data_IF_449302545947
#
_entry.id   IF_449302545947
#
_cell.length_a   1.000
_cell.length_b   1.000
_cell.length_c   1.000
_cell.angle_alpha   90.00
_cell.angle_beta   90.00
_cell.angle_gamma   90.00
#
_symmetry.space_group_name_H-M   'P 1'
#
loop_
_entity.id
_entity.type
_entity.pdbx_description
1 polymer ?
#
# COMPACT_ATOMS: atom_id res chain seq x y z
N UNK A 1 4.98 -10.42 -11.56
CA UNK A 1 5.70 -10.59 -13.07
C UNK A 1 4.58 -9.96 -14.42
N UNK A 2 5.23 -8.97 -15.06
CA UNK A 2 4.79 -8.61 -16.06
C UNK A 2 4.78 -9.54 -17.26
N UNK A 3 3.67 -9.53 -17.96
CA UNK A 3 3.00 -10.49 -19.01
C UNK A 3 3.37 -9.59 -20.41
N UNK A 4 3.50 -10.32 -21.90
CA UNK A 4 4.37 -9.58 -22.69
C UNK A 4 3.27 -10.31 -23.33
N UNK A 5 2.13 -9.45 -23.69
CA UNK A 5 1.48 -9.86 -25.25
C UNK A 5 1.73 -9.55 -26.57
N UNK A 6 1.40 -10.17 -27.89
CA UNK A 6 1.03 -9.75 -29.28
C UNK A 6 -0.53 -9.24 -29.15
N UNK A 7 -0.79 -8.08 -30.52
CA UNK A 7 -2.01 -7.83 -31.04
C UNK A 7 -3.04 -8.81 -30.54
N UNK A 8 -3.15 -10.04 -31.15
CA UNK A 8 -4.13 -10.86 -30.90
C UNK A 8 -4.34 -11.43 -29.73
N UNK A 9 -3.39 -11.78 -28.90
CA UNK A 9 -3.09 -12.09 -27.34
C UNK A 9 -4.00 -10.71 -26.69
N UNK A 10 -3.65 -10.13 -26.78
CA UNK A 10 -4.35 -8.76 -26.13
C UNK A 10 -5.79 -8.63 -26.63
N UNK A 11 -6.40 -9.12 -27.37
CA UNK A 11 -8.19 -9.29 -28.20
C UNK A 11 -8.49 -10.22 -27.26
N UNK A 12 -7.82 -11.33 -27.20
CA UNK A 12 -8.13 -12.94 -26.17
C UNK A 12 -8.29 -11.84 -25.06
N UNK A 13 -7.25 -11.67 -23.92
CA UNK A 13 -7.01 -11.30 -23.12
C UNK A 13 -8.65 -10.23 -22.21
N UNK A 14 -8.91 -9.07 -23.25
CA UNK A 14 -9.77 -8.34 -23.45
C UNK A 14 -11.30 -9.06 -23.35
N UNK A 15 -11.03 -10.04 -24.27
CA UNK A 15 -12.47 -10.43 -24.36
C UNK A 15 -12.83 -11.13 -22.91
N UNK A 16 -11.88 -12.09 -22.52
CA UNK A 16 -11.71 -12.92 -20.90
C UNK A 16 -12.27 -11.60 -19.80
N UNK A 17 -11.46 -10.17 -19.78
CA UNK A 17 -11.75 -9.12 -19.08
C UNK A 17 -13.24 -8.88 -19.18
N UNK A 18 -14.03 -8.68 -20.10
CA UNK A 18 -15.44 -8.59 -20.85
C UNK A 18 -16.16 -9.80 -20.45
N UNK A 19 -16.18 -11.04 -20.22
CA UNK A 19 -16.57 -11.66 -19.64
C UNK A 19 -16.61 -11.88 -18.22
N UNK A 20 -15.43 -11.92 -17.68
CA UNK A 20 -15.51 -11.35 -16.25
C UNK A 20 -16.10 -10.25 -15.94
N UNK A 21 -15.88 -9.83 -15.92
CA UNK A 21 -17.16 -7.77 -16.20
C UNK A 21 -18.74 -8.67 -16.07
N UNK A 22 -18.67 -9.25 -17.05
CA UNK A 22 -20.16 -9.00 -17.28
C UNK A 22 -20.91 -10.11 -16.46
N UNK A 23 -20.17 -11.63 -16.16
CA UNK A 23 -20.85 -12.71 -15.37
C UNK A 23 -20.90 -11.80 -13.73
N UNK A 24 -19.85 -10.62 -13.50
CA UNK A 24 -19.92 -10.11 -12.21
C UNK A 24 -21.20 -9.42 -11.78
N UNK A 25 -21.10 -8.74 -12.79
CA UNK A 25 -21.95 -7.55 -13.14
C UNK A 25 -23.58 -8.38 -13.02
N UNK A 26 -23.77 -9.11 -13.43
CA UNK A 26 -24.96 -9.93 -13.69
C UNK A 26 -25.14 -10.76 -12.26
N UNK A 27 -24.53 -11.32 -11.88
CA UNK A 27 -24.40 -12.01 -10.65
C UNK A 27 -24.51 -10.73 -9.36
N UNK A 28 -23.72 -9.29 -9.59
CA UNK A 28 -24.07 -8.49 -7.99
C UNK A 28 -25.88 -8.15 -8.79
N UNK A 29 -26.57 -8.34 -10.07
CA UNK A 29 -27.77 -7.33 -10.16
C UNK A 29 -28.90 -8.40 -9.65
N UNK A 30 -28.21 -9.81 -9.96
CA UNK A 30 -28.93 -11.05 -8.75
C UNK A 30 -29.41 -10.95 -7.67
N UNK A 31 -28.20 -10.59 -7.27
CA UNK A 31 -27.80 -10.40 -5.50
C UNK A 31 -28.33 -9.10 -5.26
N UNK A 32 -28.62 -8.09 -5.70
CA UNK A 32 -29.44 -7.34 -5.46
C UNK A 32 -30.98 -6.90 -5.70
N UNK A 33 -31.43 -8.10 -5.96
CA UNK A 33 -32.89 -8.30 -5.63
C UNK A 33 -33.51 -8.86 -4.30
N UNK A 34 -32.29 -9.53 -3.80
CA UNK A 34 -32.45 -9.85 -2.21
C UNK A 34 -33.28 -11.16 -2.22
N UNK A 35 -34.23 -11.88 -3.38
CA UNK A 35 -34.60 -13.12 -3.10
C UNK A 35 -33.27 -13.99 -3.16
N UNK A 36 -32.57 -13.97 -3.80
CA UNK A 36 -31.58 -14.88 -3.77
C UNK A 36 -29.89 -14.51 -2.51
N UNK A 37 -29.95 -15.82 -2.07
CA UNK A 37 -28.64 -15.16 -0.48
C UNK A 37 -27.55 -15.90 -1.48
N UNK A 38 -26.71 -14.87 -1.17
CA UNK A 38 -25.12 -14.86 -1.67
C UNK A 38 -24.15 -16.24 -1.67
N UNK A 39 -24.84 -17.45 -1.61
CA UNK A 39 -24.00 -18.32 -1.78
C UNK A 39 -23.37 -19.16 -3.81
N UNK A 40 -22.40 -19.11 -3.81
CA UNK A 40 -21.63 -19.27 -5.16
C UNK A 40 -22.22 -20.58 -5.66
N UNK A 41 -22.11 -21.47 -4.44
CA UNK A 41 -22.21 -22.93 -4.64
C UNK A 41 -23.72 -23.44 -5.75
N UNK A 42 -24.65 -22.39 -4.76
CA UNK A 42 -26.31 -22.44 -5.29
C UNK A 42 -26.42 -21.85 -6.54
N UNK A 43 -25.91 -21.12 -6.72
CA UNK A 43 -26.57 -19.70 -8.23
C UNK A 43 -25.65 -20.12 -9.61
N UNK A 44 -24.81 -20.43 -9.58
CA UNK A 44 -23.50 -20.83 -10.12
C UNK A 44 -24.08 -21.50 -11.05
N UNK A 45 -24.66 -22.09 -11.48
CA UNK A 45 -25.02 -23.50 -12.29
C UNK A 45 -26.11 -23.05 -13.21
N UNK A 46 -26.84 -22.01 -12.73
CA UNK A 46 -28.03 -21.06 -13.48
C UNK A 46 -27.96 -20.17 -13.90
N UNK A 47 -26.59 -19.23 -13.31
CA UNK A 47 -26.46 -18.26 -14.02
C UNK A 47 -25.41 -18.74 -14.79
N UNK A 48 -24.83 -19.63 -14.88
CA UNK A 48 -23.54 -20.01 -16.31
C UNK A 48 -24.26 -20.95 -17.20
N UNK A 49 -25.29 -20.96 -16.71
CA UNK A 49 -26.49 -22.03 -18.39
C UNK A 49 -27.37 -20.85 -18.94
N UNK A 50 -27.77 -19.46 -18.06
CA UNK A 50 -28.44 -18.48 -18.60
C UNK A 50 -27.08 -17.35 -19.11
N UNK A 51 -25.77 -17.90 -19.08
CA UNK A 51 -24.67 -17.25 -20.21
C UNK A 51 -24.94 -17.17 -21.86
N UNK A 52 -24.71 -15.76 -22.66
CA UNK A 52 -25.54 -15.81 -23.99
C UNK A 52 -24.03 -16.58 -24.87
N UNK A 53 -23.92 -17.13 -26.25
CA UNK A 53 -23.69 -18.54 -26.59
C UNK A 53 -22.05 -17.41 -26.35
N UNK A 54 -21.58 -16.36 -26.92
CA UNK A 54 -19.82 -15.81 -26.83
C UNK A 54 -19.16 -15.79 -25.56
N UNK A 55 -19.78 -15.66 -24.53
CA UNK A 55 -19.37 -16.36 -23.57
C UNK A 55 -18.47 -17.78 -23.39
N UNK A 56 -19.20 -18.54 -23.95
CA UNK A 56 -18.61 -20.14 -24.32
C UNK A 56 -17.26 -20.10 -24.59
N UNK A 57 -16.58 -19.25 -25.22
CA UNK A 57 -15.15 -19.61 -26.04
C UNK A 57 -14.40 -19.46 -24.81
N UNK A 58 -14.41 -18.40 -23.69
CA UNK A 58 -13.79 -18.49 -22.58
C UNK A 58 -14.02 -19.20 -21.86
N UNK A 59 -12.70 -19.58 -21.25
CA UNK A 59 -12.31 -20.76 -19.85
C UNK A 59 -13.44 -20.74 -18.94
N UNK A 60 -14.10 -21.58 -18.74
CA UNK A 60 -15.03 -21.75 -17.50
C UNK A 60 -14.54 -21.33 -15.80
N UNK A 61 -13.25 -21.43 -15.83
CA UNK A 61 -13.10 -20.46 -14.18
C UNK A 61 -12.90 -19.38 -14.25
N UNK A 62 -12.82 -18.96 -15.43
CA UNK A 62 -13.28 -17.61 -15.20
C UNK A 62 -14.50 -16.86 -14.72
N UNK A 63 -15.52 -17.47 -15.62
CA UNK A 63 -16.79 -17.02 -15.23
C UNK A 63 -17.33 -17.81 -14.12
N UNK A 64 -16.99 -18.72 -13.69
CA UNK A 64 -17.44 -19.19 -12.40
C UNK A 64 -16.51 -18.55 -11.08
N UNK A 65 -15.45 -18.16 -11.15
CA UNK A 65 -14.64 -17.01 -10.26
C UNK A 65 -15.29 -15.77 -10.21
N UNK A 66 -15.79 -15.38 -11.39
CA UNK A 66 -16.48 -13.98 -11.17
C UNK A 66 -17.82 -14.08 -10.44
N UNK A 67 -18.54 -15.28 -10.65
CA UNK A 67 -19.76 -15.42 -9.79
C UNK A 67 -19.36 -15.48 -8.13
N UNK A 68 -18.00 -15.85 -8.10
CA UNK A 68 -17.79 -16.17 -6.80
C UNK A 68 -17.25 -15.16 -6.06
N UNK A 69 -16.36 -14.11 -7.16
CA UNK A 69 -15.87 -12.64 -6.56
C UNK A 69 -17.35 -11.51 -6.51
N UNK A 70 -18.02 -12.07 -6.84
CA UNK A 70 -19.66 -10.97 -6.61
C UNK A 70 -20.01 -11.76 -5.27
N UNK A 71 -20.72 -12.99 -4.98
CA UNK A 71 -21.09 -13.23 -4.00
C UNK A 71 -20.16 -12.55 -2.57
N UNK A 72 -18.44 -13.13 -2.88
CA UNK A 72 -17.43 -12.36 -1.29
C UNK A 72 -18.09 -11.04 -1.39
N UNK A 73 -18.12 -10.16 -2.15
CA UNK A 73 -18.08 -9.09 -2.15
C UNK A 73 -19.35 -8.82 -1.88
N UNK A 74 -20.47 -9.18 -2.15
CA UNK A 74 -21.72 -9.00 -1.18
C UNK A 74 -21.45 -9.28 0.05
N UNK A 75 -21.01 -10.56 0.23
CA UNK A 75 -21.25 -10.91 1.78
C UNK A 75 -20.11 -9.93 2.49
N UNK A 76 -19.21 -9.54 1.45
CA UNK A 76 -17.92 -8.32 2.80
C UNK A 76 -18.65 -7.64 2.88
N UNK A 77 -19.68 -6.79 1.86
CA UNK A 77 -20.12 -5.69 2.34
C UNK A 77 -21.19 -6.06 3.30
N UNK A 78 -21.93 -6.89 3.38
CA UNK A 78 -23.09 -7.34 4.78
C UNK A 78 -22.34 -7.69 5.86
N UNK A 79 -21.44 -8.30 6.37
CA UNK A 79 -20.13 -7.92 6.61
C UNK A 79 -19.95 -6.97 7.67
N UNK A 80 -19.68 -6.18 6.89
CA UNK A 80 -19.11 -4.85 6.78
C UNK A 80 -20.35 -3.93 7.91
N UNK A 81 -21.33 -3.84 7.22
CA UNK A 81 -22.65 -3.33 7.58
C UNK A 81 -22.67 -3.73 9.10
N UNK A 82 -22.91 -5.20 9.40
CA UNK A 82 -22.99 -5.42 11.04
C UNK A 82 -21.84 -5.04 11.55
N UNK A 83 -20.83 -4.98 11.42
CA UNK A 83 -19.75 -4.01 12.05
C UNK A 83 -19.82 -2.15 12.48
N UNK A 84 -20.30 -2.03 11.15
CA UNK A 84 -20.34 -0.51 10.94
C UNK A 84 -21.55 0.39 11.22
N UNK A 85 -22.78 -0.48 11.06
CA UNK A 85 -23.58 0.06 10.29
C UNK A 85 -24.05 0.88 9.34
N UNK A 86 -23.09 1.20 8.74
CA UNK A 86 -23.08 1.68 7.58
C UNK A 86 -23.11 0.62 5.79
N UNK A 87 -24.39 1.13 5.11
CA UNK A 87 -24.71 0.72 4.10
C UNK A 87 -23.66 0.54 3.22
N UNK A 88 -23.05 -0.38 2.33
CA UNK A 88 -22.09 -0.63 1.61
C UNK A 88 -22.52 -1.29 0.33
N UNK A 89 -22.85 -0.34 -0.97
CA UNK A 89 -23.17 -1.00 -1.66
C UNK A 89 -22.08 -1.57 -3.06
N UNK A 90 -22.12 -2.80 -3.49
CA UNK A 90 -21.49 -3.20 -4.17
C UNK A 90 -21.73 -2.50 -5.77
N UNK A 91 -20.44 -1.63 -6.11
CA UNK A 91 -20.56 -1.28 -7.34
C UNK A 91 -20.31 -2.41 -8.56
N UNK A 92 -21.32 -2.24 -9.65
CA UNK A 92 -20.62 -2.44 -10.92
C UNK A 92 -18.63 -2.50 -11.75
N UNK A 93 -18.83 -3.63 -12.26
CA UNK A 93 -17.06 -3.25 -12.54
C UNK A 93 -17.50 -2.49 -14.01
N UNK A 94 -16.32 -1.98 -14.00
CA UNK A 94 -16.64 -0.95 -15.88
C UNK A 94 -15.82 -1.22 -16.42
N UNK A 95 -15.92 -1.15 -17.37
CA UNK A 95 -14.68 -0.86 -19.00
C UNK A 95 -14.22 0.36 -18.50
N UNK A 96 -14.00 1.09 -18.61
CA UNK A 96 -13.63 2.36 -18.39
C UNK A 96 -12.90 2.36 -16.91
N UNK A 97 -12.59 1.33 -16.49
CA UNK A 97 -11.70 1.28 -15.20
C UNK A 97 -10.52 0.95 -15.81
N UNK A 98 -9.38 1.59 -15.16
CA UNK A 98 -8.26 1.33 -15.46
C UNK A 98 -7.67 0.12 -15.00
N UNK A 99 -8.20 -0.68 -13.67
CA UNK A 99 -7.69 -1.67 -13.78
C UNK A 99 -9.07 -2.62 -14.29
N UNK A 100 -8.56 -3.97 -14.58
CA UNK A 100 -9.13 -4.90 -14.88
C UNK A 100 -8.47 -6.19 -14.43
N UNK A 101 -9.32 -7.41 -13.81
CA UNK A 101 -8.67 -8.32 -13.88
C UNK A 101 -9.50 -9.84 -13.62
N UNK A 102 -8.99 -10.83 -14.79
CA UNK A 102 -9.51 -12.26 -14.04
C UNK A 102 -9.07 -13.14 -13.43
N UNK A 103 -9.62 -14.64 -13.26
CA UNK A 103 -8.88 -15.15 -12.58
C UNK A 103 -8.21 -16.35 -13.44
N UNK A 104 -7.03 -16.76 -12.86
CA UNK A 104 -6.20 -18.12 -13.77
C UNK A 104 -6.10 -18.96 -13.08
N UNK A 105 -6.33 -20.31 -13.11
CA UNK A 105 -6.08 -21.20 -11.85
C UNK A 105 -4.90 -21.55 -12.10
N UNK A 106 -3.69 -22.03 -11.22
CA UNK A 106 -2.69 -22.86 -10.78
C UNK A 106 -2.69 -23.12 -12.11
N UNK A 107 -3.12 -24.40 -12.37
CA UNK A 107 -3.09 -25.26 -13.37
C UNK A 107 -3.13 -24.75 -14.96
N UNK A 108 -3.22 -23.71 -14.96
CA UNK A 108 -3.36 -23.11 -16.52
C UNK A 108 -2.26 -22.15 -16.83
N UNK A 109 -1.46 -22.42 -15.51
CA UNK A 109 -0.07 -21.07 -15.58
C UNK A 109 1.05 -22.09 -15.88
N UNK A 110 1.84 -22.20 -16.96
CA UNK A 110 3.35 -22.79 -17.19
C UNK A 110 4.27 -21.79 -17.47
N UNK A 111 5.52 -22.20 -17.60
CA UNK A 111 7.14 -21.39 -18.24
C UNK A 111 6.47 -21.33 -19.88
N UNK A 112 5.35 -21.80 -20.72
CA UNK A 112 5.10 -21.20 -22.03
C UNK A 112 4.20 -20.49 -21.54
N UNK A 113 3.18 -20.35 -20.62
CA UNK A 113 2.60 -19.54 -21.05
C UNK A 113 1.26 -20.12 -20.30
N UNK A 114 0.23 -18.71 -19.87
CA UNK A 114 -1.08 -19.28 -19.44
C UNK A 114 -2.27 -19.30 -20.95
N UNK A 115 -2.92 -21.00 -20.21
CA UNK A 115 -3.47 -21.28 -20.86
C UNK A 115 -3.22 -21.36 -22.39
N UNK A 116 -2.22 -21.81 -22.32
CA UNK A 116 -0.92 -22.01 -23.72
C UNK A 116 -1.62 -22.41 -24.90
N UNK A 117 -2.62 -23.71 -24.38
CA UNK A 117 -3.52 -23.93 -25.80
C UNK A 117 -4.31 -23.14 -25.98
N UNK A 118 -4.80 -21.77 -25.61
CA UNK A 118 -5.98 -20.88 -26.03
C UNK A 118 -5.00 -19.66 -26.68
N UNK A 119 -4.18 -19.68 -25.82
CA UNK A 119 -3.30 -17.73 -25.82
C UNK A 119 -2.23 -18.05 -26.67
N UNK A 120 -1.56 -19.07 -26.61
CA UNK A 120 -0.61 -19.20 -27.38
C UNK A 120 0.55 -19.50 -26.44
N UNK A 121 1.89 -18.64 -27.10
CA UNK A 121 3.16 -19.27 -26.07
C UNK A 121 3.38 -17.83 -25.31
N UNK A 122 4.07 -17.58 -24.23
CA UNK A 122 3.63 -16.07 -23.97
C UNK A 122 5.45 -15.98 -23.22
N UNK A 123 5.52 -14.40 -22.51
CA UNK A 123 6.81 -13.99 -21.87
C UNK A 123 6.47 -13.62 -21.07
N UNK A 124 6.94 -13.74 -20.00
CA UNK A 124 7.16 -13.20 -18.64
C UNK A 124 8.76 -12.44 -18.54
N UNK A 125 7.95 -11.43 -17.40
CA UNK A 125 9.66 -10.50 -17.49
C UNK A 125 10.56 -10.95 -16.47
N UNK A 126 10.09 -12.39 -15.46
CA UNK A 126 10.45 -12.94 -14.41
C UNK A 126 10.15 -14.59 -14.68
N UNK A 127 11.25 -15.31 -13.79
CA UNK A 127 10.99 -16.88 -13.75
C UNK A 127 9.47 -16.95 -12.92
N UNK A 128 8.71 -17.97 -13.04
CA UNK A 128 7.42 -18.66 -12.20
C UNK A 128 8.54 -18.91 -10.81
N UNK A 129 8.11 -18.47 -9.86
CA UNK A 129 8.37 -19.34 -8.22
C UNK A 129 7.69 -20.39 -8.22
N UNK A 130 8.39 -21.09 -8.01
CA UNK A 130 7.89 -22.78 -6.88
C UNK A 130 6.55 -22.46 -6.29
N UNK A 131 5.87 -23.67 -6.03
CA UNK A 131 5.01 -23.78 -5.05
C UNK A 131 3.72 -22.59 -5.06
N UNK A 132 3.27 -21.90 -6.97
CA UNK A 132 2.31 -21.46 -7.31
C UNK A 132 1.08 -21.64 -6.29
N UNK A 133 0.15 -20.79 -5.83
CA UNK A 133 -1.29 -20.97 -5.63
C UNK A 133 -1.88 -20.12 -7.25
N UNK A 134 -3.27 -19.87 -6.90
CA UNK A 134 -4.45 -19.78 -8.04
C UNK A 134 -3.40 -18.33 -8.13
N UNK A 135 -3.61 -17.40 -9.92
CA UNK A 135 -3.42 -16.65 -10.29
C UNK A 135 -4.41 -15.28 -10.58
N UNK A 136 -4.14 -14.08 -10.97
CA UNK A 136 -4.68 -13.59 -11.47
C UNK A 136 -4.43 -12.86 -12.34
N UNK A 137 -4.49 -12.56 -13.59
CA UNK A 137 -4.29 -11.97 -14.53
C UNK A 137 -5.09 -10.30 -14.55
N UNK A 138 -4.18 -9.18 -14.74
CA UNK A 138 -4.81 -7.79 -14.33
C UNK A 138 -3.96 -6.57 -15.41
N UNK A 139 -4.95 -6.33 -16.00
CA UNK A 139 -4.32 -4.91 -17.12
C UNK A 139 -4.54 -3.81 -15.90
N UNK A 140 -3.29 -3.14 -15.95
CA UNK A 140 -3.12 -2.00 -15.20
C UNK A 140 -2.79 -0.71 -16.19
N UNK A 141 -3.29 0.12 -16.74
CA UNK A 141 -3.18 0.79 -17.66
C UNK A 141 -2.84 1.10 -19.62
N UNK A 142 -2.55 -0.71 -19.58
CA UNK A 142 -2.47 -1.14 -20.59
C UNK A 142 -1.45 -2.30 -21.15
N UNK A 143 -0.42 -2.03 -19.31
CA UNK A 143 0.15 -2.91 -18.78
C UNK A 143 -0.23 -4.47 -18.60
N UNK A 144 0.31 -5.29 -19.00
CA UNK A 144 -0.40 -6.40 -18.28
C UNK A 144 0.67 -7.73 -17.46
N UNK A 145 -0.16 -7.80 -16.18
CA UNK A 145 0.96 -8.54 -15.15
C UNK A 145 0.27 -9.39 -14.89
N UNK A 146 0.62 -10.97 -14.30
CA UNK A 146 0.58 -11.89 -13.45
C UNK A 146 0.56 -11.83 -12.26
N UNK A 147 -0.47 -12.04 -11.30
CA UNK A 147 -0.24 -11.60 -9.99
C UNK A 147 -0.45 -13.38 -9.78
N UNK A 148 1.20 -13.58 -9.16
CA UNK A 148 1.04 -14.61 -8.93
C UNK A 148 1.66 -15.28 -7.39
N UNK A 149 0.43 -15.49 -6.25
CA UNK A 149 0.91 -15.70 -4.80
C UNK A 149 1.47 -17.25 -5.06
N UNK A 150 2.00 -17.14 -4.21
CA UNK A 150 3.48 -18.58 -4.31
C UNK A 150 3.31 -18.66 -2.26
N UNK A 151 3.74 -20.24 -1.91
CA UNK A 151 3.84 -19.95 -0.20
C UNK A 151 5.56 -20.05 -0.07
N UNK A 152 6.00 -19.44 0.90
CA UNK A 152 7.25 -19.02 1.47
C UNK A 152 7.06 -19.86 2.81
N UNK A 153 8.20 -20.11 3.24
CA UNK A 153 8.53 -20.78 4.69
C UNK A 153 9.80 -19.27 5.26
N UNK A 154 8.50 -18.82 6.30
CA UNK A 154 9.00 -17.73 7.22
C UNK A 154 10.07 -18.12 7.79
N UNK A 155 11.29 -17.71 7.78
CA UNK A 155 12.47 -17.34 8.76
C UNK A 155 12.71 -16.46 9.68
N UNK A 156 12.35 -17.18 10.86
CA UNK A 156 12.00 -16.46 12.63
C UNK A 156 13.15 -16.01 12.71
N UNK A 157 13.66 -14.54 12.64
CA UNK A 157 15.15 -14.04 12.75
C UNK A 157 15.19 -14.08 14.74
N UNK A 158 16.41 -14.29 14.68
CA UNK A 158 16.61 -13.42 16.25
C UNK A 158 16.14 -11.82 16.15
N UNK A 159 15.64 -11.19 16.87
CA UNK A 159 15.47 -9.99 17.37
C UNK A 159 16.66 -9.77 18.22
N UNK A 160 17.89 -9.27 17.17
CA UNK A 160 18.88 -8.75 18.45
C UNK A 160 18.91 -7.56 18.63
N UNK A 161 17.41 -6.86 19.19
CA UNK A 161 16.91 -5.49 20.10
C UNK A 161 17.56 -4.89 19.15
N UNK A 162 17.69 -4.42 17.57
CA UNK A 162 17.89 -3.37 17.18
C UNK A 162 16.67 -2.07 16.97
N UNK A 163 16.68 -1.58 17.55
CA UNK A 163 14.99 -0.49 17.27
C UNK A 163 15.18 1.05 16.64
N UNK A 164 14.69 1.07 15.98
CA UNK A 164 14.35 2.35 15.32
C UNK A 164 13.04 2.97 15.14
N UNK A 165 13.42 4.65 15.90
CA UNK A 165 11.80 5.47 15.50
C UNK A 165 11.38 5.72 14.12
N UNK A 166 10.31 5.73 13.21
CA UNK A 166 10.06 6.63 12.02
C UNK A 166 9.69 7.79 12.40
N UNK A 167 9.70 9.19 12.21
CA UNK A 167 8.89 10.33 11.79
C UNK A 167 8.50 10.48 10.39
N UNK A 168 7.39 10.23 9.93
CA UNK A 168 6.66 10.62 8.53
C UNK A 168 6.58 12.02 7.90
N UNK A 169 7.65 12.39 7.11
CA UNK A 169 7.50 13.95 7.06
C UNK A 169 6.93 14.27 5.60
N UNK A 170 6.52 15.52 5.22
CA UNK A 170 5.96 16.04 4.17
C UNK A 170 6.90 16.57 2.96
N UNK A 171 7.95 16.92 3.32
CA UNK A 171 9.19 17.33 2.62
C UNK A 171 10.34 16.14 2.87
N UNK A 172 10.68 15.08 3.75
CA UNK A 172 11.43 13.95 3.72
C UNK A 172 10.44 13.08 3.83
N UNK A 173 10.52 12.16 3.34
CA UNK A 173 9.62 10.92 3.08
C UNK A 173 9.62 10.02 4.61
N UNK A 174 10.36 10.27 5.16
CA UNK A 174 10.85 9.35 6.68
C UNK A 174 11.88 10.12 7.03
N UNK A 175 11.84 10.31 8.46
CA UNK A 175 13.60 10.43 9.12
C UNK A 175 13.27 9.07 10.27
N UNK A 176 14.68 9.08 10.01
CA UNK A 176 14.63 7.53 11.54
C UNK A 176 15.41 7.74 12.50
N UNK A 177 15.65 7.78 13.66
CA UNK A 177 15.99 7.83 14.85
C UNK A 177 16.56 6.23 15.52
N UNK A 178 17.85 6.04 15.48
CA UNK A 178 18.21 4.56 16.09
C UNK A 178 19.10 5.71 17.25
N UNK A 179 19.73 4.72 17.99
CA UNK A 179 20.50 4.90 19.39
C UNK A 179 22.23 4.92 18.74
N UNK A 180 22.41 4.06 17.47
CA UNK A 180 23.22 4.35 16.29
C UNK A 180 23.80 4.91 15.35
N UNK A 181 22.11 5.69 15.06
CA UNK A 181 22.19 6.09 13.31
C UNK A 181 20.71 6.93 13.68
N UNK A 182 21.58 8.06 12.61
CA UNK A 182 19.99 8.90 12.50
C UNK A 182 19.79 9.32 11.02
N UNK A 183 19.29 9.51 10.25
CA UNK A 183 18.95 9.90 9.17
C UNK A 183 17.79 10.24 8.28
N UNK A 184 17.35 10.80 7.27
CA UNK A 184 16.73 11.06 6.69
C UNK A 184 16.76 10.63 4.81
N UNK A 185 15.26 9.69 4.67
CA UNK A 185 15.23 9.26 3.54
C UNK A 185 14.11 10.11 2.42
N UNK A 186 14.54 10.42 1.13
CA UNK A 186 13.66 10.96 0.49
C UNK A 186 13.77 12.33 0.61
N UNK A 187 15.05 12.74 1.21
CA UNK A 187 15.07 14.32 1.18
C UNK A 187 15.57 14.95 -0.39
N UNK A 188 14.97 15.84 -0.80
CA UNK A 188 15.62 16.15 -2.01
C UNK A 188 14.68 15.62 -3.51
N UNK A 189 14.46 14.10 -3.37
CA UNK A 189 13.54 13.48 -4.21
C UNK A 189 11.89 13.89 -4.19
N UNK A 190 11.60 14.67 -3.31
CA UNK A 190 10.26 15.43 -3.54
C UNK A 190 10.25 16.74 -4.79
N UNK A 191 11.40 17.07 -5.30
CA UNK A 191 11.51 18.61 -6.06
C UNK A 191 10.93 17.58 -7.36
N UNK A 192 11.33 16.43 -7.65
CA UNK A 192 11.58 15.31 -9.13
C UNK A 192 9.55 15.22 -9.31
N UNK A 193 9.42 14.61 -8.01
CA UNK A 193 7.70 14.00 -8.21
C UNK A 193 6.53 15.15 -8.37
N UNK A 194 7.07 16.33 -7.41
CA UNK A 194 6.19 17.81 -7.44
C UNK A 194 6.49 18.14 -9.17
N UNK A 195 7.45 18.31 -9.57
CA UNK A 195 7.39 18.97 -10.82
C UNK A 195 6.73 17.70 -12.25
N UNK A 196 7.03 16.09 -12.04
CA UNK A 196 6.07 15.31 -12.60
C UNK A 196 4.68 15.98 -12.14
N UNK A 197 3.77 15.88 -10.90
CA UNK A 197 2.81 16.15 -10.66
C UNK A 197 2.29 17.48 -11.28
N UNK A 198 3.03 18.84 -11.22
CA UNK A 198 2.85 20.03 -12.09
C UNK A 198 2.45 19.77 -13.66
N UNK A 199 2.87 18.75 -14.17
CA UNK A 199 3.26 18.66 -15.23
C UNK A 199 2.29 17.92 -16.06
N UNK A 200 1.40 17.11 -14.83
CA UNK A 200 0.28 16.46 -15.07
C UNK A 200 -0.96 17.25 -15.24
N UNK A 201 -0.75 18.20 -14.07
CA UNK A 201 -2.14 18.89 -13.68
C UNK A 201 -2.07 20.26 -15.16
N UNK A 202 -0.89 20.82 -15.64
CA UNK A 202 -1.05 20.97 -16.82
C UNK A 202 -1.55 20.48 -18.04
N UNK A 203 -0.84 19.07 -17.81
CA UNK A 203 -1.81 18.18 -19.27
C UNK A 203 -3.17 18.18 -18.84
N UNK A 204 -3.73 17.65 -17.84
CA UNK A 204 -5.40 17.01 -17.34
C UNK A 204 -6.07 18.57 -17.61
N UNK A 205 -5.24 19.81 -17.42
CA UNK A 205 -6.31 21.59 -17.46
C UNK A 205 -6.20 21.19 -19.30
N UNK A 206 -4.82 20.98 -19.81
CA UNK A 206 -5.41 20.90 -21.14
C UNK A 206 -6.21 19.84 -22.38
N UNK A 207 -6.71 18.81 -21.49
CA UNK A 207 -7.85 17.74 -21.94
C UNK A 207 -8.78 17.61 -21.31
N UNK A 208 -9.14 18.86 -20.49
CA UNK A 208 -10.23 19.62 -20.54
C UNK A 208 -10.90 20.24 -21.63
N UNK A 209 -9.97 21.09 -22.27
CA UNK A 209 -10.29 21.69 -23.88
C UNK A 209 -10.33 21.15 -24.52
N UNK A 210 -9.32 19.56 -25.02
CA UNK A 210 -8.62 19.29 -26.19
C UNK A 210 -9.88 18.43 -26.67
N UNK A 211 -9.98 18.90 -28.44
CA UNK A 211 -10.67 18.22 -29.50
C UNK A 211 -10.84 16.02 -29.48
N UNK A 212 -11.79 15.50 -29.49
CA UNK A 212 -11.71 13.85 -29.23
C UNK A 212 -10.32 13.37 -29.72
N UNK A 213 -9.65 13.10 -30.74
CA UNK A 213 -8.68 12.65 -31.29
C UNK A 213 -7.38 13.02 -30.23
N UNK A 214 -7.27 14.16 -30.12
CA UNK A 214 -5.92 15.13 -29.47
C UNK A 214 -6.19 14.52 -27.60
N UNK A 215 -7.85 14.41 -27.48
CA UNK A 215 -7.63 14.60 -25.77
C UNK A 215 -7.32 13.12 -25.84
N UNK A 216 -7.52 12.19 -26.82
CA UNK A 216 -7.30 10.42 -26.35
C UNK A 216 -5.57 10.38 -26.37
N UNK A 217 -5.01 11.24 -27.26
CA UNK A 217 -3.82 11.02 -27.35
C UNK A 217 -2.99 11.73 -25.88
N UNK A 218 -3.54 12.74 -25.81
CA UNK A 218 -3.30 13.48 -24.33
C UNK A 218 -3.69 12.53 -23.03
N UNK A 219 -4.98 11.92 -23.17
CA UNK A 219 -5.26 10.72 -21.72
C UNK A 219 -4.13 9.59 -21.54
N UNK A 220 -3.27 9.26 -22.96
CA UNK A 220 -2.70 8.27 -22.97
C UNK A 220 -1.27 9.05 -22.55
N UNK A 221 -0.75 10.07 -22.70
CA UNK A 221 0.27 10.48 -21.57
C UNK A 221 -0.04 10.94 -20.63
N UNK A 222 -0.94 11.11 -20.31
CA UNK A 222 -1.26 11.36 -18.97
C UNK A 222 -1.15 9.97 -17.97
N UNK A 223 -1.57 8.85 -18.47
CA UNK A 223 -1.36 7.67 -17.95
C UNK A 223 -0.09 7.35 -17.86
N UNK A 224 0.88 7.87 -18.76
CA UNK A 224 2.45 7.05 -18.66
C UNK A 224 2.92 8.21 -17.09
N UNK A 225 2.36 9.47 -17.18
CA UNK A 225 2.96 10.16 -16.58
C UNK A 225 2.23 9.67 -14.54
N UNK A 226 1.16 8.80 -14.71
CA UNK A 226 0.29 8.75 -13.31
C UNK A 226 1.68 7.29 -13.13
N UNK A 227 1.68 6.77 -14.03
CA UNK A 227 2.55 4.98 -13.52
C UNK A 227 3.86 5.77 -13.36
N UNK A 228 4.41 6.92 -13.89
CA UNK A 228 6.11 6.74 -13.65
C UNK A 228 6.40 7.83 -11.75
N UNK A 229 4.73 8.45 -11.39
CA UNK A 229 4.82 9.01 -10.02
C UNK A 229 4.48 7.55 -9.58
N UNK A 230 3.71 6.75 -9.84
CA UNK A 230 3.63 5.29 -8.87
C UNK A 230 4.55 4.71 -8.71
N UNK A 231 5.40 4.62 -9.45
CA UNK A 231 6.65 3.30 -10.22
C UNK A 231 7.75 3.90 -8.78
N UNK A 232 8.12 5.80 -8.59
CA UNK A 232 9.11 6.35 -8.58
C UNK A 232 8.67 6.14 -7.05
N UNK A 233 7.37 6.20 -6.41
CA UNK A 233 6.65 6.12 -5.18
C UNK A 233 6.84 4.58 -4.58
N UNK A 234 6.84 3.72 -5.29
CA UNK A 234 7.08 2.12 -4.74
C UNK A 234 8.36 1.76 -4.73
N UNK A 235 9.44 2.68 -5.69
CA UNK A 235 11.20 2.36 -5.40
C UNK A 235 11.22 2.50 -4.80
N UNK A 236 10.84 4.04 -3.94
CA UNK A 236 11.54 4.98 -2.86
C UNK A 236 10.49 3.96 -1.48
N UNK A 237 9.26 3.26 -1.60
CA UNK A 237 8.87 2.36 -0.65
C UNK A 237 9.30 1.10 -0.41
N UNK A 238 10.10 0.36 -1.74
CA UNK A 238 10.73 -0.74 -1.12
C UNK A 238 12.11 -0.39 -1.00
N UNK A 239 12.75 0.42 -1.60
CA UNK A 239 14.08 0.74 -1.12
C UNK A 239 14.11 0.79 0.38
N UNK A 240 12.95 1.83 0.91
CA UNK A 240 13.17 2.22 2.34
C UNK A 240 12.70 0.68 3.00
N UNK A 241 11.93 0.10 2.99
CA UNK A 241 11.24 -1.28 3.29
C UNK A 241 12.48 -1.76 3.64
N UNK A 242 13.44 -2.43 3.01
CA UNK A 242 14.54 -3.27 2.56
C UNK A 242 15.49 -2.54 3.59
N UNK A 243 15.96 -1.30 3.54
CA UNK A 243 16.93 -0.78 4.04
C UNK A 243 16.46 -0.83 6.20
N UNK A 244 15.27 -1.09 6.20
CA UNK A 244 14.51 -0.75 7.73
C UNK A 244 14.71 -2.19 8.28
N UNK A 245 14.20 -3.34 7.21
CA UNK A 245 13.80 -4.46 7.59
C UNK A 245 15.37 -5.32 7.75
N UNK A 246 16.74 -4.90 6.83
CA UNK A 246 17.70 -5.12 7.36
C UNK A 246 18.72 -4.96 8.20
N UNK A 247 18.35 -3.23 8.49
CA UNK A 247 19.49 -2.79 10.04
C UNK A 247 18.78 -3.12 10.96
N UNK A 248 17.11 -3.15 11.39
CA UNK A 248 16.70 -3.02 12.53
C UNK A 248 15.68 -3.87 13.03
N UNK A 249 15.69 -4.31 14.05
CA UNK A 249 14.86 -5.23 13.99
C UNK A 249 13.12 -5.06 14.66
N UNK A 250 12.95 -4.31 15.74
CA UNK A 250 11.98 -3.54 16.04
C UNK A 250 12.04 -1.93 15.15
N UNK A 251 10.70 -1.78 14.81
CA UNK A 251 10.48 -0.56 14.25
C UNK A 251 9.13 0.16 14.53
N UNK A 252 9.50 1.82 15.07
CA UNK A 252 8.44 2.34 16.13
C UNK A 252 7.83 3.03 14.81
N UNK A 253 6.53 2.92 14.09
CA UNK A 253 5.97 4.00 13.50
C UNK A 253 4.48 4.90 13.83
N UNK A 254 4.53 6.03 14.19
CA UNK A 254 3.91 6.67 14.55
C UNK A 254 2.18 6.65 13.60
N UNK A 255 0.94 6.64 14.41
CA UNK A 255 -0.39 6.64 13.95
C UNK A 255 -0.51 7.80 13.10
N UNK A 256 0.05 7.53 11.96
CA UNK A 256 0.01 8.75 11.11
C UNK A 256 -1.55 9.23 10.91
N UNK A 257 -2.29 10.19 11.18
CA UNK A 257 -3.66 10.52 10.67
C UNK A 257 -4.03 11.52 9.54
N UNK A 258 -3.62 10.42 8.62
CA UNK A 258 -4.15 11.27 7.34
C UNK A 258 -4.89 11.73 7.03
N UNK A 259 -5.74 11.17 7.25
CA UNK A 259 -7.04 11.38 6.97
C UNK A 259 -7.95 12.54 7.86
N UNK A 260 -7.22 12.98 9.25
CA UNK A 260 -7.88 14.12 9.74
C UNK A 260 -6.59 15.47 9.51
N UNK A 261 -5.86 14.95 8.95
CA UNK A 261 -4.83 16.59 8.13
C UNK A 261 -5.06 16.66 6.90
N UNK A 262 -6.11 15.97 6.06
CA UNK A 262 -6.59 16.26 4.93
C UNK A 262 -8.20 16.86 5.18
N UNK A 263 -8.96 16.64 5.62
CA UNK A 263 -10.04 17.27 5.63
C UNK A 263 -10.36 18.99 5.49
N UNK A 264 -10.79 18.97 4.87
CA UNK A 264 -10.44 20.73 4.56
C UNK A 264 -11.16 21.99 4.76
N UNK A 265 -12.18 21.22 5.78
CA UNK A 265 -12.87 22.13 7.64
C UNK A 265 -12.10 22.58 8.18
N UNK A 266 -11.22 21.49 8.48
CA UNK A 266 -10.68 21.61 9.77
C UNK A 266 -8.69 22.17 9.99
N UNK A 267 -8.41 21.89 8.32
CA UNK A 267 -7.09 21.91 8.16
C UNK A 267 -6.50 22.88 8.67
N UNK A 268 -5.41 22.57 9.53
CA UNK A 268 -3.98 23.83 9.52
C UNK A 268 -2.77 23.75 8.63
N UNK A 269 -3.34 22.69 7.58
CA UNK A 269 -1.78 22.72 6.59
C UNK A 269 -2.40 23.08 5.26
N UNK A 270 -1.51 24.02 4.66
CA UNK A 270 -1.97 24.35 2.87
C UNK A 270 -2.25 22.78 1.91
N UNK A 271 -2.74 23.58 1.08
CA UNK A 271 -3.56 22.76 0.13
C UNK A 271 -2.24 21.83 -0.95
N UNK A 272 -1.52 22.67 -0.87
CA UNK A 272 0.10 21.89 -2.25
C UNK A 272 0.63 21.23 -0.51
N UNK A 273 0.84 21.02 0.47
CA UNK A 273 1.15 20.27 1.33
C UNK A 273 0.63 18.93 1.85
N UNK A 274 -1.01 19.07 1.40
CA UNK A 274 -1.42 18.23 1.79
C UNK A 274 -2.08 17.30 0.94
N UNK A 275 -1.27 17.79 -0.35
CA UNK A 275 -1.11 17.20 -1.57
C UNK A 275 0.05 16.40 -1.66
N UNK A 276 0.94 16.87 -0.72
CA UNK A 276 2.64 16.38 -1.14
C UNK A 276 2.72 15.12 -0.27
N UNK A 277 2.06 15.36 1.45
CA UNK A 277 1.32 14.18 2.23
C UNK A 277 1.04 12.85 1.25
N UNK A 278 -0.37 13.07 0.83
CA UNK A 278 -0.92 12.48 0.05
C UNK A 278 -0.08 11.59 -1.14
N UNK A 279 0.89 12.03 -1.71
CA UNK A 279 1.62 11.49 -2.75
C UNK A 279 2.61 10.59 -2.50
N UNK A 280 2.78 10.52 -0.93
CA UNK A 280 3.83 9.38 -0.50
C UNK A 280 3.30 8.41 0.17
N UNK A 281 2.28 8.37 0.39
CA UNK A 281 1.06 7.32 0.63
C UNK A 281 1.57 6.77 1.05
N UNK A 282 1.99 7.79 3.13
CA UNK A 282 2.37 7.08 4.12
C UNK A 282 1.81 6.02 4.60
N UNK A 283 0.29 5.73 4.58
CA UNK A 283 -0.48 4.95 4.77
C UNK A 283 -0.43 3.36 4.10
N UNK A 284 -0.10 3.58 3.34
CA UNK A 284 0.32 2.71 1.92
C UNK A 284 1.80 1.96 2.44
N UNK A 285 2.80 2.56 2.26
CA UNK A 285 3.61 2.50 3.24
C UNK A 285 4.03 1.82 4.63
N UNK A 286 2.85 1.99 5.85
CA UNK A 286 3.11 1.12 6.82
C UNK A 286 2.86 -0.23 6.56
N UNK A 287 1.37 -0.31 5.86
CA UNK A 287 1.09 -2.10 5.85
C UNK A 287 1.71 -2.18 5.22
N UNK A 288 2.82 -1.64 3.71
CA UNK A 288 3.90 -2.83 2.79
C UNK A 288 5.04 -3.22 4.04
N UNK A 289 5.42 -2.08 4.99
CA UNK A 289 6.55 -2.27 5.90
C UNK A 289 5.83 -3.26 6.65
N UNK A 290 4.87 -3.05 7.20
CA UNK A 290 4.24 -4.42 8.26
C UNK A 290 4.72 -6.03 7.70
N UNK A 291 3.65 -5.80 6.39
CA UNK A 291 4.43 -7.13 5.78
C UNK A 291 5.47 -7.72 5.76
N UNK A 292 6.66 -6.69 5.08
CA UNK A 292 7.94 -6.89 4.67
C UNK A 292 8.58 -7.29 5.77
N UNK A 293 8.47 -6.44 7.11
CA UNK A 293 8.62 -6.94 8.48
C UNK A 293 8.05 -8.64 8.48
N UNK A 294 7.17 -9.12 8.09
CA UNK A 294 6.21 -10.02 8.91
C UNK A 294 7.35 -11.38 7.90
N UNK A 295 7.36 -11.00 6.82
CA UNK A 295 8.15 -12.12 5.60
C UNK A 295 9.88 -12.74 6.72
N UNK A 296 10.28 -11.58 6.84
CA UNK A 296 11.66 -11.71 7.93
C UNK A 296 11.63 -11.86 8.85
N UNK A 297 10.76 -12.02 9.60
CA UNK A 297 9.93 -11.98 11.05
C UNK A 297 10.95 -11.03 12.11
N UNK A 298 10.71 -9.51 11.16
CA UNK A 298 10.51 -8.43 12.11
C UNK A 298 9.64 -7.93 12.89
N UNK A 299 9.40 -6.87 13.69
CA UNK A 299 8.81 -6.18 14.39
C UNK A 299 8.35 -5.10 13.79
N UNK A 300 7.01 -4.73 13.62
CA UNK A 300 6.77 -3.04 13.15
C UNK A 300 5.43 -2.82 14.59
N UNK A 301 5.62 -1.64 15.36
CA UNK A 301 4.95 -1.42 16.62
C UNK A 301 4.25 0.13 16.06
N UNK A 302 2.83 0.35 16.25
CA UNK A 302 2.15 1.42 16.31
C UNK A 302 2.67 2.35 17.45
N UNK A 303 2.86 3.30 17.28
CA UNK A 303 3.18 4.16 18.33
C UNK A 303 2.59 5.51 18.22
N UNK A 304 1.78 6.26 19.49
CA UNK A 304 1.46 7.16 19.36
C UNK A 304 1.66 8.66 19.68
N UNK A 305 1.69 9.30 18.44
CA UNK A 305 2.65 10.25 18.36
C UNK A 305 2.27 12.15 19.13
N UNK A 306 1.63 11.77 20.25
CA UNK A 306 1.30 13.02 20.63
C UNK A 306 2.53 13.74 21.26
N UNK A 307 2.31 15.42 21.04
CA UNK A 307 2.82 16.19 21.51
C UNK A 307 4.89 16.34 20.60
N UNK A 308 5.12 15.35 19.81
CA UNK A 308 6.54 15.34 19.88
C UNK A 308 7.13 16.20 18.73
N UNK A 309 6.19 16.93 18.64
CA UNK A 309 6.82 17.97 16.63
C UNK A 309 6.87 19.28 17.75
N UNK A 310 6.34 20.05 18.75
CA UNK A 310 6.30 20.87 20.03
C UNK A 310 7.12 20.64 20.78
N UNK A 311 7.85 19.34 21.56
CA UNK A 311 8.64 18.80 22.54
C UNK A 311 9.84 19.16 22.17
N UNK A 312 11.19 19.73 23.25
CA UNK A 312 12.13 19.62 23.06
C UNK A 312 12.64 18.13 23.92
N UNK A 313 13.11 17.20 22.42
CA UNK A 313 13.04 15.97 22.84
C UNK A 313 14.33 15.59 24.21
N UNK A 314 15.38 16.47 24.81
CA UNK A 314 16.17 16.50 25.77
C UNK A 314 16.14 16.94 27.04
N UNK A 315 15.17 18.40 26.88
CA UNK A 315 14.77 19.19 28.14
C UNK A 315 13.62 18.82 28.08
N UNK A 316 12.73 18.09 27.41
CA UNK A 316 11.13 18.02 27.73
C UNK A 316 10.31 19.15 27.85
N UNK A 317 10.71 20.48 27.16
CA UNK A 317 9.90 22.20 27.54
C UNK A 317 9.24 21.44 25.69
N UNK A 318 8.14 22.81 25.58
CA UNK A 318 7.21 22.99 24.80
C UNK A 318 7.46 24.53 24.16
N UNK A 319 7.71 24.21 23.06
CA UNK A 319 8.34 25.26 21.78
C UNK A 319 7.29 25.65 21.00
N UNK A 320 6.85 26.94 20.55
CA UNK A 320 6.08 26.61 20.00
C UNK A 320 6.89 26.96 18.02
N UNK A 321 7.25 26.52 17.62
CA UNK A 321 7.78 26.17 16.29
C UNK A 321 7.61 26.70 15.25
N UNK A 322 6.31 26.92 15.56
CA UNK A 322 5.49 26.94 13.73
C UNK A 322 6.14 26.95 12.40
N UNK A 323 7.11 27.44 11.50
CA UNK A 323 7.32 26.87 10.27
C UNK A 323 8.91 26.79 10.39
N UNK A 324 9.31 26.71 11.26
CA UNK A 324 10.86 26.70 11.35
C UNK A 324 11.35 25.00 11.66
N UNK A 325 11.97 24.80 10.63
CA UNK A 325 13.03 23.58 10.60
C UNK A 325 13.85 23.18 11.79
N UNK A 326 14.06 24.24 12.33
CA UNK A 326 14.93 24.26 13.36
C UNK A 326 14.36 24.24 14.83
N UNK A 327 14.89 23.44 15.83
CA UNK A 327 14.31 23.37 17.15
C UNK A 327 15.00 23.99 18.11
N UNK A 328 14.78 25.08 19.12
CA UNK A 328 16.37 25.89 19.49
C UNK A 328 15.55 25.73 20.99
N UNK A 329 15.97 25.78 21.75
CA UNK A 329 15.83 24.68 23.40
C UNK A 329 15.89 26.43 23.88
N UNK A 330 14.90 26.96 24.83
CA UNK A 330 15.34 28.28 25.71
C UNK A 330 15.70 27.83 26.91
N UNK A 331 16.05 26.22 27.36
CA UNK A 331 16.71 26.42 28.39
C UNK A 331 18.35 26.02 28.39
N UNK A 332 18.47 25.95 27.47
CA UNK A 332 19.97 25.15 27.56
C UNK A 332 20.47 25.59 26.22
N UNK A 333 20.26 26.49 25.21
CA UNK A 333 20.24 27.06 23.64
C UNK A 333 20.47 26.21 23.01
N UNK A 334 20.65 24.96 23.23
CA UNK A 334 21.08 23.94 21.63
C UNK A 334 20.14 23.65 20.80
N UNK A 335 20.70 23.96 19.78
CA UNK A 335 19.30 23.58 18.31
C UNK A 335 19.51 21.86 18.02
N UNK A 336 18.35 21.59 17.26
CA UNK A 336 18.24 20.22 16.72
C UNK A 336 17.32 20.72 15.11
N UNK A 337 17.22 19.92 14.03
CA UNK A 337 16.39 19.58 13.47
C UNK A 337 14.92 19.05 13.91
N UNK A 338 14.26 19.61 13.80
CA UNK A 338 12.45 19.44 14.01
C UNK A 338 12.16 18.00 13.85
N UNK A 339 12.31 17.46 12.36
CA UNK A 339 12.15 16.01 12.05
C UNK A 339 13.30 15.22 12.57
N UNK A 340 14.13 15.10 12.77
CA UNK A 340 15.04 14.58 14.07
C UNK A 340 14.45 14.34 15.80
N UNK A 341 14.64 15.67 15.92
CA UNK A 341 13.32 15.73 17.24
C UNK A 341 12.22 15.13 17.53
N UNK A 342 11.74 14.82 16.06
CA UNK A 342 10.69 14.23 15.99
C UNK A 342 10.53 12.63 16.61
N UNK A 343 11.54 12.18 15.31
CA UNK A 343 12.41 10.79 15.37
C UNK A 343 12.28 10.48 16.85
N UNK A 344 13.51 11.38 17.46
CA UNK A 344 13.69 10.93 19.13
C UNK A 344 13.28 11.07 19.59
N UNK A 345 12.06 11.90 19.88
CA UNK A 345 10.95 11.69 20.92
C UNK A 345 10.00 10.68 21.21
N UNK A 346 9.97 10.17 19.38
CA UNK A 346 9.05 8.79 19.58
C UNK A 346 9.73 7.67 20.11
N UNK A 347 11.46 7.78 19.34
CA UNK A 347 12.15 6.59 20.54
C UNK A 347 12.23 6.63 21.77
N UNK A 348 12.44 7.75 22.49
CA UNK A 348 12.50 8.18 23.81
C UNK A 348 10.81 7.72 24.51
N UNK A 349 9.80 8.17 24.14
CA UNK A 349 8.60 7.54 24.40
C UNK A 349 8.53 6.51 24.83
N UNK A 350 8.55 5.86 23.50
CA UNK A 350 8.29 3.98 23.65
C UNK A 350 9.14 3.22 24.13
N UNK A 351 10.60 4.05 24.65
CA UNK A 351 11.29 3.36 25.56
C UNK A 351 10.76 3.82 27.14
N UNK A 352 10.67 4.94 27.46
CA UNK A 352 9.36 5.21 28.53
C UNK A 352 8.26 4.24 28.95
N UNK A 353 7.59 4.12 27.88
CA UNK A 353 6.25 3.32 28.10
C UNK A 353 6.75 2.01 28.36
N UNK A 354 7.72 1.71 28.04
CA UNK A 354 8.24 0.05 28.06
C UNK A 354 8.86 -0.10 29.74
N UNK A 355 9.63 0.98 30.43
CA UNK A 355 10.02 0.71 31.50
C UNK A 355 9.40 1.32 32.53
N UNK A 356 8.25 2.62 32.72
CA UNK A 356 7.29 3.19 33.67
C UNK A 356 6.22 2.19 33.46
N UNK A 357 5.84 1.24 34.45
CA UNK A 357 4.19 0.97 34.44
C UNK A 357 3.10 1.88 34.98
N UNK A 358 2.61 2.91 33.91
CA UNK A 358 1.06 3.48 34.09
C UNK A 358 0.06 3.62 33.13
N UNK A 359 -0.99 2.74 32.94
CA UNK A 359 -1.88 2.66 32.41
C UNK A 359 -1.97 1.35 31.17
N UNK A 360 -2.28 0.28 31.27
CA UNK A 360 -3.02 -0.62 30.84
C UNK A 360 -2.57 -1.52 29.53
N UNK A 361 -2.30 -1.16 28.36
CA UNK A 361 -2.60 -1.78 27.15
C UNK A 361 -1.62 -2.32 26.02
N UNK A 362 -0.32 -2.67 26.95
CA UNK A 362 0.47 -4.05 25.81
C UNK A 362 1.42 -4.52 26.29
N UNK A 363 1.09 -5.40 27.07
CA UNK A 363 2.06 -6.55 27.94
C UNK A 363 2.89 -7.21 26.66
N UNK A 364 2.98 -6.95 25.24
CA UNK A 364 3.46 -7.63 24.55
C UNK A 364 4.84 -6.30 23.90
N UNK A 365 4.06 -5.32 23.88
CA UNK A 365 5.66 -3.94 23.24
C UNK A 365 6.42 -3.87 25.13
N UNK A 366 6.19 -4.81 26.05
CA UNK A 366 7.01 -4.45 26.85
C UNK A 366 7.81 -5.76 26.95
N UNK A 367 7.62 -6.83 26.38
CA UNK A 367 8.27 -8.10 26.41
C UNK A 367 9.06 -7.56 24.52
N UNK A 368 8.95 -7.26 23.72
CA UNK A 368 9.65 -6.90 22.96
C UNK A 368 10.73 -6.17 23.13
N UNK A 369 10.25 -4.75 23.75
CA UNK A 369 11.85 -4.44 24.39
C UNK A 369 12.41 -4.66 25.43
N UNK A 370 11.87 -5.52 26.08
CA UNK A 370 12.47 -6.47 27.17
C UNK A 370 13.21 -6.91 27.13
N UNK A 371 13.28 -7.55 25.58
CA UNK A 371 14.42 -8.55 24.98
C UNK A 371 15.86 -7.61 24.52
N UNK A 372 15.13 -6.19 24.53
CA UNK A 372 16.09 -5.39 23.80
C UNK A 372 17.53 -5.16 25.61
N UNK A 373 16.94 -5.19 26.34
CA UNK A 373 17.73 -4.99 27.86
C UNK A 373 18.61 -5.57 28.42
N UNK A 374 18.99 -6.88 27.80
CA UNK A 374 19.72 -7.95 28.55
C UNK A 374 21.28 -8.13 27.80
N UNK A 375 21.54 -7.23 27.54
CA UNK A 375 22.75 -6.86 27.25
C UNK A 375 23.71 -6.37 27.41
N UNK A 376 24.03 -5.75 28.70
CA UNK A 376 25.09 -5.15 29.13
C UNK A 376 25.88 -3.55 29.38
N UNK A 377 26.35 -3.66 30.53
CA UNK A 377 26.07 -2.04 31.01
C UNK A 377 27.06 -0.64 30.54
N UNK A 378 26.46 0.23 30.79
CA UNK A 378 26.94 1.35 30.21
C UNK A 378 28.40 1.44 30.97
N UNK A 379 29.54 1.67 30.88
CA UNK A 379 31.04 1.50 30.73
C UNK A 379 31.15 3.01 30.41
N UNK A 380 31.27 3.70 31.13
CA UNK A 380 32.19 4.93 30.84
C UNK A 380 32.82 5.10 30.69
N UNK A 381 33.48 5.57 29.87
CA UNK A 381 34.89 5.62 28.89
C UNK A 381 35.10 7.45 28.96
N UNK A 382 34.96 7.17 29.62
CA UNK A 382 36.08 8.95 29.72
C UNK A 382 37.64 8.76 29.74
N UNK A 383 38.12 9.47 28.77
CA UNK A 383 39.56 10.26 28.17
C UNK A 383 39.39 10.86 27.34
#
# INVERSE_FOLDING_TARGET
MRVFLSSEQRSLVRQWFGVSRYVFNKTVKILQNGEVKANWKAIKTEILNDLPEWCKVVPYQIKSIAIKDACTAVQEAKKKYKKTSLIQRVKFRSRKNPIQSCYIPKSAVSVVGIYHTKLGRLTYSENLPDNICDCRLTSNNGDYYLIVPHKVTNTKAENQGRVVALDPGVRTFITFFSEKSVGKIGHGDFSRIQRICQHLDNLLSRISKAKRGQKRRMRKAARRMVIKIQNLINELHHKTAKFLVDNFDVILIPTFETAQMSKRGSRRIRSKTVRNMLNFAHYRFKEFLKHKAQEVGKTVVDVCEAYTSKTVSWTGELVNIGGSKVIKSKVDGRTMDRDINGARGIFLRSRSVAYGHALGDTPWLRNQLALVSQNLPLVDSGS
#
